data_IF_652652363877
#
_entry.id   IF_652652363877
#
_cell.length_a   1.000
_cell.length_b   1.000
_cell.length_c   1.000
_cell.angle_alpha   90.00
_cell.angle_beta   90.00
_cell.angle_gamma   90.00
#
_symmetry.space_group_name_H-M   'P 1'
#
loop_
_entity.id
_entity.type
_entity.pdbx_description
1 polymer ?
#
# COMPACT_ATOMS: atom_id res chain seq x y z
N UNK A 1 -7.66 9.22 20.23
CA UNK A 1 -7.86 10.00 18.83
C UNK A 1 -7.26 9.60 17.67
N UNK A 2 -8.14 9.15 16.78
CA UNK A 2 -7.62 8.61 15.36
C UNK A 2 -7.36 9.80 14.07
N UNK A 3 -6.18 9.95 13.97
CA UNK A 3 -6.29 10.86 12.75
C UNK A 3 -6.97 10.66 11.52
N UNK A 4 -7.34 11.69 10.86
CA UNK A 4 -8.51 11.56 9.91
C UNK A 4 -8.14 11.94 8.82
N UNK A 5 -8.25 11.89 7.32
CA UNK A 5 -8.12 12.09 6.65
C UNK A 5 -7.80 13.38 6.12
N UNK A 6 -8.94 14.29 6.98
CA UNK A 6 -9.40 15.49 6.98
C UNK A 6 -8.17 16.62 7.87
N UNK A 7 -7.17 15.71 8.49
CA UNK A 7 -6.27 16.23 9.51
C UNK A 7 -5.30 16.23 9.24
N UNK A 8 -4.84 15.51 8.15
CA UNK A 8 -3.44 15.21 6.90
C UNK A 8 -3.76 15.54 5.51
N UNK A 9 -4.49 16.70 5.68
CA UNK A 9 -4.77 16.59 3.74
C UNK A 9 -3.39 17.04 3.01
N UNK A 10 -1.84 17.16 2.89
CA UNK A 10 -1.15 17.09 2.27
C UNK A 10 -0.67 15.41 2.33
N UNK A 11 -1.02 14.47 3.15
CA UNK A 11 -0.69 13.15 2.87
C UNK A 11 -1.41 12.53 2.54
N UNK A 12 -3.19 12.82 2.35
CA UNK A 12 -4.31 11.98 1.62
C UNK A 12 -4.37 12.81 0.33
N UNK A 13 -4.96 12.11 -0.41
CA UNK A 13 -5.30 12.09 -1.86
C UNK A 13 -6.55 13.03 -1.61
N UNK A 14 -6.48 14.17 -2.39
CA UNK A 14 -7.81 15.02 -2.05
C UNK A 14 -8.96 14.43 -2.88
N UNK A 15 -10.11 14.42 -1.95
CA UNK A 15 -11.55 13.87 -2.34
C UNK A 15 -12.00 14.05 -3.53
N UNK A 16 -11.97 15.34 -3.96
CA UNK A 16 -12.97 15.97 -4.92
C UNK A 16 -12.22 15.40 -6.29
N UNK A 17 -11.39 14.38 -6.44
CA UNK A 17 -11.30 14.18 -7.82
C UNK A 17 -11.30 11.77 -7.51
N UNK A 18 -11.73 11.84 -6.31
CA UNK A 18 -12.59 10.60 -5.93
C UNK A 18 -13.10 9.77 -7.53
N UNK A 19 -13.08 8.51 -7.89
CA UNK A 19 -13.67 7.90 -8.46
C UNK A 19 -14.97 7.38 -7.33
N UNK A 20 -16.14 7.64 -7.81
CA UNK A 20 -17.19 6.21 -6.56
C UNK A 20 -17.00 5.35 -7.51
N UNK A 21 -16.23 4.09 -6.57
CA UNK A 21 -15.70 3.09 -7.35
C UNK A 21 -16.68 2.03 -5.95
N UNK A 22 -18.49 2.07 -5.84
CA UNK A 22 -19.51 2.12 -5.01
C UNK A 22 -19.26 0.10 -5.23
N UNK A 23 -19.62 -0.52 -4.65
CA UNK A 23 -19.32 -1.67 -4.14
C UNK A 23 -18.94 -2.86 -5.73
N UNK A 24 -19.39 -2.18 -7.00
CA UNK A 24 -19.43 -3.18 -8.15
C UNK A 24 -17.82 -2.98 -8.63
N UNK A 25 -16.65 -2.29 -8.56
CA UNK A 25 -15.92 -1.82 -8.96
C UNK A 25 -14.24 -2.28 -8.39
N UNK A 26 -14.53 -3.10 -7.48
CA UNK A 26 -13.42 -3.81 -6.58
C UNK A 26 -12.77 -4.61 -8.25
N UNK A 27 -13.59 -5.14 -9.27
CA UNK A 27 -12.87 -6.00 -10.21
C UNK A 27 -12.11 -4.42 -11.12
N UNK A 28 -12.46 -3.71 -11.88
CA UNK A 28 -12.22 -2.61 -12.39
C UNK A 28 -10.42 -2.21 -11.32
N UNK A 29 -10.78 -1.63 -10.36
CA UNK A 29 -9.93 -1.60 -9.14
C UNK A 29 -8.63 -2.56 -9.58
N UNK A 30 -8.75 -3.83 -8.95
CA UNK A 30 -7.93 -4.99 -9.02
C UNK A 30 -6.99 -5.55 -10.61
N UNK A 31 -7.81 -5.02 -11.83
CA UNK A 31 -7.36 -4.90 -12.87
C UNK A 31 -6.87 -3.86 -13.14
N UNK A 32 -7.08 -2.70 -12.69
CA UNK A 32 -5.97 -1.33 -12.64
C UNK A 32 -4.56 -1.55 -12.16
N UNK A 33 -4.79 -2.57 -10.74
CA UNK A 33 -3.06 -2.84 -10.23
C UNK A 33 -2.38 -4.02 -11.00
N UNK A 34 -3.18 -4.89 -11.39
CA UNK A 34 -2.88 -6.11 -12.61
C UNK A 34 -1.94 -5.07 -13.54
N UNK A 35 -2.69 -4.37 -14.22
CA UNK A 35 -1.37 -3.43 -15.36
C UNK A 35 -0.91 -2.68 -14.80
N UNK A 36 -0.74 -1.63 -13.70
CA UNK A 36 -0.05 -1.13 -13.04
C UNK A 36 1.64 -2.38 -12.76
N UNK A 37 1.58 -3.23 -12.47
CA UNK A 37 2.31 -4.61 -11.71
C UNK A 37 3.03 -4.61 -12.95
N UNK A 38 2.51 -5.12 -14.49
CA UNK A 38 2.66 -5.45 -15.51
C UNK A 38 4.07 -4.21 -15.95
N UNK A 39 3.21 -3.13 -15.68
CA UNK A 39 4.00 -1.69 -16.91
C UNK A 39 4.96 -1.43 -15.72
N UNK A 40 5.27 -1.86 -14.48
CA UNK A 40 6.66 -1.63 -13.73
C UNK A 40 7.09 -2.39 -13.28
N UNK A 41 6.77 -3.79 -14.36
CA UNK A 41 7.80 -5.00 -14.49
C UNK A 41 7.59 -5.74 -13.07
N UNK A 42 6.51 -6.58 -12.36
CA UNK A 42 6.57 -6.52 -10.80
C UNK A 42 5.65 -7.46 -11.40
N UNK A 43 6.15 -9.12 -11.30
CA UNK A 43 5.13 -10.03 -11.46
C UNK A 43 4.30 -10.61 -10.14
N UNK A 44 2.80 -10.65 -10.81
CA UNK A 44 2.38 -11.33 -9.40
C UNK A 44 2.00 -12.65 -10.04
N UNK A 45 2.33 -13.47 -8.73
CA UNK A 45 2.03 -15.29 -8.47
C UNK A 45 0.85 -14.86 -7.84
N UNK A 46 0.00 -16.69 -8.16
CA UNK A 46 -1.04 -16.15 -6.95
C UNK A 46 -1.22 -18.18 -6.41
N UNK A 47 -0.55 -17.91 -5.36
CA UNK A 47 -0.64 -19.57 -4.94
C UNK A 47 -1.40 -19.67 -3.14
N UNK A 48 -1.88 -21.35 -3.22
CA UNK A 48 -2.08 -21.17 -2.05
C UNK A 48 -1.52 -21.38 -1.09
N UNK A 49 -1.38 -20.82 0.47
CA UNK A 49 -0.99 -20.63 1.49
C UNK A 49 -1.54 -21.77 2.23
N UNK A 50 -0.61 -22.19 2.42
CA UNK A 50 -0.21 -23.19 4.03
C UNK A 50 -1.04 -22.61 5.17
N UNK A 51 -0.32 -21.12 5.24
CA UNK A 51 -1.06 -20.87 6.39
C UNK A 51 -2.22 -19.36 6.06
N UNK A 52 -3.52 -19.93 6.31
CA UNK A 52 -4.85 -19.26 6.23
C UNK A 52 -4.53 -18.07 6.25
N UNK A 53 -3.71 -17.56 8.03
CA UNK A 53 -3.58 -15.83 8.01
C UNK A 53 -2.87 -15.08 7.09
N UNK A 54 -2.04 -15.85 6.40
CA UNK A 54 -1.04 -14.96 5.62
C UNK A 54 -2.22 -14.22 4.10
N UNK A 55 -1.60 -13.31 3.79
CA UNK A 55 -2.48 -12.86 2.36
C UNK A 55 -1.70 -12.54 0.94
N UNK A 56 -0.64 -12.47 1.62
CA UNK A 56 0.55 -12.30 0.13
C UNK A 56 1.60 -11.84 1.17
N UNK A 57 3.11 -11.66 -0.07
CA UNK A 57 4.05 -11.11 0.52
C UNK A 57 4.63 -10.40 -0.97
N UNK A 58 5.43 -9.59 -0.52
CA UNK A 58 6.96 -9.38 -1.64
C UNK A 58 8.11 -9.66 -1.34
N UNK A 59 8.67 -10.19 -2.17
CA UNK A 59 10.04 -10.47 -2.34
C UNK A 59 10.62 -9.83 -3.09
N UNK A 60 11.85 -9.45 -2.41
CA UNK A 60 12.76 -8.18 -2.73
C UNK A 60 13.73 -8.68 -3.71
N UNK A 61 14.06 -10.15 -3.74
CA UNK A 61 15.11 -10.87 -4.67
C UNK A 61 14.76 -10.69 -5.96
N UNK A 62 13.80 -11.37 -6.33
CA UNK A 62 13.15 -11.25 -7.72
C UNK A 62 12.05 -10.61 -7.94
N UNK A 63 11.92 -9.63 -7.07
CA UNK A 63 10.92 -7.81 -7.38
C UNK A 63 9.34 -8.75 -7.94
N UNK A 64 9.01 -9.77 -7.19
CA UNK A 64 7.67 -10.12 -7.65
C UNK A 64 6.92 -9.95 -6.01
N UNK A 65 5.73 -10.43 -6.23
CA UNK A 65 4.51 -10.26 -5.53
C UNK A 65 3.52 -11.99 -5.42
N UNK A 66 3.75 -12.24 -3.99
CA UNK A 66 2.80 -13.67 -4.33
C UNK A 66 1.64 -13.23 -3.64
N UNK A 67 0.42 -13.51 -4.20
CA UNK A 67 -0.90 -13.70 -3.33
C UNK A 67 -1.55 -14.94 -2.71
N UNK A 68 -2.32 -14.87 -1.65
CA UNK A 68 -2.97 -16.19 -1.70
C UNK A 68 -4.26 -16.29 -2.38
N UNK A 69 -4.31 -17.77 -2.85
CA UNK A 69 -5.91 -18.17 -3.60
C UNK A 69 -7.34 -18.01 -2.70
N UNK A 70 -6.65 -17.87 -1.73
CA UNK A 70 -8.22 -18.32 -0.77
C UNK A 70 -8.52 -16.69 -0.44
N UNK A 71 -7.90 -15.63 -0.78
CA UNK A 71 -8.40 -14.50 -0.65
C UNK A 71 -9.76 -14.27 -1.20
N UNK A 72 -10.46 -13.29 -0.46
CA UNK A 72 -12.03 -12.55 -1.08
C UNK A 72 -11.32 -11.58 -2.37
N UNK A 73 -11.95 -11.25 -2.56
CA UNK A 73 -11.47 -9.79 -4.00
C UNK A 73 -11.26 -8.64 -3.21
N UNK A 74 -12.17 -7.94 -1.62
CA UNK A 74 -11.36 -7.01 -1.51
C UNK A 74 -9.80 -7.39 -0.48
N UNK A 75 -9.49 -8.57 -0.09
CA UNK A 75 -8.44 -9.00 0.41
C UNK A 75 -7.32 -8.76 -0.38
N UNK A 76 -7.75 -9.28 -1.61
CA UNK A 76 -6.69 -9.31 -3.04
C UNK A 76 -5.91 -7.83 -2.98
N UNK A 77 -7.27 -6.69 -3.27
CA UNK A 77 -6.89 -5.41 -3.52
C UNK A 77 -6.10 -4.94 -2.67
N UNK A 78 -6.65 -5.20 -1.28
CA UNK A 78 -5.82 -4.21 -0.25
C UNK A 78 -4.30 -4.95 0.13
N UNK A 79 -4.37 -6.32 -0.24
CA UNK A 79 -3.01 -6.76 -0.36
C UNK A 79 -2.25 -6.71 -0.69
N UNK A 80 -2.97 -6.92 -2.38
CA UNK A 80 -1.75 -6.33 -3.42
C UNK A 80 -1.59 -4.48 -3.51
N UNK A 81 -1.97 -3.74 -2.80
CA UNK A 81 -1.38 -2.33 -2.76
C UNK A 81 -0.79 -2.17 -1.76
N UNK A 82 -0.82 -3.18 -0.60
CA UNK A 82 0.77 -2.97 0.66
C UNK A 82 1.78 -3.59 -0.07
N UNK A 83 1.58 -5.00 -0.78
CA UNK A 83 2.85 -5.55 -1.46
C UNK A 83 3.23 -4.96 -2.49
N UNK A 84 2.81 -3.91 -3.45
CA UNK A 84 2.90 -2.50 -4.09
C UNK A 84 4.12 -1.73 -3.62
N UNK A 85 3.34 -1.48 -2.46
CA UNK A 85 4.00 -0.22 -1.39
C UNK A 85 4.86 -0.67 -1.18
N UNK A 86 5.53 -2.11 -0.86
CA UNK A 86 6.65 -2.47 -0.49
C UNK A 86 7.83 -2.58 -1.52
N UNK A 87 7.24 -3.02 -2.77
CA UNK A 87 7.77 -2.65 -3.96
C UNK A 87 8.53 -1.23 -4.23
N UNK A 88 7.75 -0.49 -4.07
CA UNK A 88 7.70 1.14 -4.30
C UNK A 88 8.97 1.24 -3.16
N UNK A 89 9.06 1.66 -1.94
CA UNK A 89 9.81 2.01 -1.43
C UNK A 89 10.73 0.74 -0.34
N UNK A 90 10.38 -0.59 -0.58
CA UNK A 90 11.27 -1.46 0.07
C UNK A 90 12.02 -2.43 -0.53
N UNK A 91 12.50 -1.69 -1.89
CA UNK A 91 12.76 -2.60 -3.21
C UNK A 91 14.78 -2.37 -2.71
N UNK A 92 15.57 -3.31 -2.72
CA UNK A 92 16.58 -3.76 -2.74
C UNK A 92 17.81 -2.08 -2.97
N UNK A 93 17.48 -1.33 -4.22
CA UNK A 93 17.75 -0.28 -4.52
C UNK A 93 17.48 1.12 -3.17
N UNK A 94 16.68 1.31 -3.32
CA UNK A 94 15.60 2.06 -2.11
C UNK A 94 16.35 1.57 -0.74
N UNK A 95 16.49 0.43 -0.34
CA UNK A 95 16.58 -0.10 0.76
C UNK A 95 18.51 0.10 1.25
N UNK A 96 18.94 0.50 0.03
CA UNK A 96 20.67 1.10 0.17
C UNK A 96 20.75 2.13 0.51
N UNK A 97 19.94 3.37 0.11
CA UNK A 97 20.01 4.10 0.39
C UNK A 97 19.73 4.99 1.76
N UNK A 98 19.15 4.19 2.43
CA UNK A 98 18.14 4.10 4.02
C UNK A 98 19.31 4.33 5.59
N UNK A 99 18.85 4.86 5.85
CA UNK A 99 19.59 5.39 7.75
C UNK A 99 18.83 3.64 8.28
N UNK A 100 19.94 3.06 8.66
CA UNK A 100 18.94 1.77 9.63
C UNK A 100 18.33 1.79 10.27
N UNK A 101 17.76 2.73 10.88
CA UNK A 101 16.73 2.71 12.32
C UNK A 101 15.25 2.98 10.63
N UNK A 102 15.55 2.82 9.70
CA UNK A 102 14.27 3.02 8.72
C UNK A 102 14.05 1.77 8.24
N UNK A 103 15.30 0.91 7.88
CA UNK A 103 15.17 -0.47 7.45
C UNK A 103 14.80 -1.62 8.56
N UNK A 104 14.32 -1.41 9.10
CA UNK A 104 13.71 -2.11 10.17
C UNK A 104 12.79 -2.45 9.90
N UNK A 105 11.92 -4.19 10.16
CA UNK A 105 10.65 -4.93 9.25
C UNK A 105 9.25 -4.23 10.25
N UNK A 106 9.17 -3.52 11.35
CA UNK A 106 7.78 -3.46 12.11
C UNK A 106 7.71 -1.55 11.29
N UNK A 107 8.89 -1.02 10.88
CA UNK A 107 8.35 0.39 10.07
C UNK A 107 7.80 -0.39 8.59
N UNK A 108 8.63 -0.92 8.04
CA UNK A 108 8.00 -1.03 6.72
C UNK A 108 7.41 -1.25 6.55
N UNK A 109 6.91 -2.47 7.57
CA UNK A 109 5.13 -2.99 7.55
C UNK A 109 4.33 -1.78 8.04
N UNK A 110 4.49 -0.79 8.94
CA UNK A 110 3.51 0.07 8.80
C UNK A 110 3.70 1.26 7.81
N UNK A 111 5.14 1.44 7.27
CA UNK A 111 4.60 2.51 5.91
C UNK A 111 4.22 1.63 4.61
N UNK A 112 3.82 0.39 4.67
CA UNK A 112 3.39 -0.12 3.11
C UNK A 112 1.65 -0.58 3.75
N UNK A 113 1.19 -0.67 5.24
CA UNK A 113 -0.01 -0.10 5.84
C UNK A 113 -0.67 1.09 5.74
N UNK A 114 0.14 1.99 6.04
CA UNK A 114 -0.30 3.49 5.74
C UNK A 114 -0.86 3.73 4.37
N UNK A 115 0.12 3.46 3.66
CA UNK A 115 -0.09 3.64 1.82
C UNK A 115 -1.17 2.64 1.75
N UNK A 116 -1.67 1.34 1.75
CA UNK A 116 -2.57 0.67 1.39
C UNK A 116 -3.82 1.39 2.32
N UNK A 117 -3.38 2.08 3.30
CA UNK A 117 -4.80 3.04 3.98
C UNK A 117 -5.14 4.28 3.17
N UNK A 118 -4.29 4.67 2.80
CA UNK A 118 -4.22 6.11 2.13
C UNK A 118 -4.84 5.88 0.59
N UNK A 119 -4.47 4.79 0.19
CA UNK A 119 -4.62 4.73 -1.18
C UNK A 119 -6.10 4.08 -1.43
N UNK A 120 -6.38 2.76 -0.17
CA UNK A 120 -7.54 2.30 -0.48
C UNK A 120 -8.74 3.60 0.19
N UNK A 121 -8.56 3.74 1.03
CA UNK A 121 -9.51 5.23 1.20
C UNK A 121 -9.52 6.11 0.05
N UNK A 122 -8.65 6.44 -1.11
CA UNK A 122 -8.77 7.41 -1.97
C UNK A 122 -9.95 6.77 -2.98
N UNK A 123 -9.97 5.63 -2.44
CA UNK A 123 -10.98 4.33 -3.95
C UNK A 123 -11.94 3.96 -3.34
N UNK A 124 -12.53 4.73 -1.72
CA UNK A 124 -13.62 4.08 -1.05
C UNK A 124 -13.71 2.73 -0.79
N UNK A 125 -12.43 1.95 -0.73
CA UNK A 125 -12.18 0.69 0.12
C UNK A 125 -12.16 1.09 1.55
N UNK A 126 -13.10 0.11 2.38
CA UNK A 126 -12.90 0.32 4.38
C UNK A 126 -12.06 -0.39 4.40
N UNK A 127 -11.06 -0.11 4.55
CA UNK A 127 -9.70 -0.82 4.83
C UNK A 127 -9.32 -0.28 6.64
N UNK A 128 -10.25 0.63 7.01
CA UNK A 128 -9.72 1.00 8.35
C UNK A 128 -9.66 -0.41 9.83
N UNK A 129 -10.19 -1.41 9.74
CA UNK A 129 -10.12 -2.43 10.52
C UNK A 129 -9.09 -3.18 10.23
N UNK A 130 -8.44 -3.06 9.22
CA UNK A 130 -7.06 -3.83 8.93
C UNK A 130 -5.83 -3.17 9.45
N UNK A 131 -5.73 -1.84 9.10
CA UNK A 131 -5.14 -0.36 9.20
C UNK A 131 -4.69 0.21 10.58
N UNK A 132 -5.81 0.30 11.06
CA UNK A 132 -5.72 1.08 12.47
C UNK A 132 -4.61 0.56 13.44
N UNK A 133 -4.45 -1.07 13.37
CA UNK A 133 -3.72 -1.17 14.60
C UNK A 133 -2.01 -0.96 13.82
N UNK A 134 -2.23 -0.99 12.57
CA UNK A 134 -0.55 -0.80 12.41
C UNK A 134 -0.44 0.62 12.32
N UNK A 135 -0.91 1.42 12.31
CA UNK A 135 -1.17 2.70 12.49
C UNK A 135 -0.82 3.23 13.73
N UNK A 136 -1.28 3.33 14.80
CA UNK A 136 -1.36 3.13 15.86
C UNK A 136 0.10 3.05 16.70
N UNK A 137 0.54 1.33 16.17
CA UNK A 137 1.91 1.12 16.46
C UNK A 137 2.84 2.13 16.05
N UNK A 138 2.92 2.62 14.94
CA UNK A 138 3.62 3.27 13.91
C UNK A 138 4.36 4.23 14.54
N UNK A 139 3.52 5.18 15.65
CA UNK A 139 4.50 6.36 16.59
C UNK A 139 5.56 5.77 17.49
N UNK A 140 5.21 4.28 18.17
CA UNK A 140 5.63 3.53 19.10
C UNK A 140 7.22 2.94 18.18
N UNK A 141 7.70 2.86 17.22
CA UNK A 141 8.87 2.38 16.79
C UNK A 141 9.79 3.59 16.02
N UNK A 142 9.53 4.42 16.06
CA UNK A 142 10.13 5.54 15.86
C UNK A 142 10.11 6.45 16.96
N UNK A 143 11.64 6.70 17.62
CA UNK A 143 11.85 7.51 18.46
C UNK A 143 12.00 8.76 17.83
N UNK A 144 12.58 9.21 16.80
CA UNK A 144 13.32 10.05 16.28
C UNK A 144 12.14 11.05 15.52
N UNK A 145 11.88 12.65 15.74
CA UNK A 145 10.94 13.42 15.20
C UNK A 145 11.32 13.59 13.62
N UNK A 146 12.69 13.47 13.74
CA UNK A 146 13.19 13.48 12.25
C UNK A 146 12.49 12.03 10.85
N UNK A 147 12.95 10.75 12.18
CA UNK A 147 12.54 9.66 11.04
C UNK A 147 11.12 9.56 11.06
N UNK A 148 10.23 10.17 11.80
CA UNK A 148 8.86 10.19 11.84
C UNK A 148 8.38 11.01 10.37
N UNK A 149 8.89 12.11 10.01
CA UNK A 149 8.80 12.90 8.84
C UNK A 149 9.10 11.96 7.70
N UNK A 150 10.56 11.63 7.46
CA UNK A 150 10.65 11.05 6.98
C UNK A 150 9.87 9.93 6.28
N UNK A 151 9.66 8.84 7.11
CA UNK A 151 8.91 8.07 6.83
C UNK A 151 7.31 8.03 6.61
N UNK A 152 6.72 9.60 6.88
CA UNK A 152 5.66 9.98 6.33
C UNK A 152 5.78 11.07 4.81
N UNK A 153 6.97 11.45 4.59
CA UNK A 153 7.36 11.32 3.09
C UNK A 153 7.28 10.41 2.67
N UNK A 154 7.63 9.50 2.73
CA UNK A 154 7.81 8.31 1.97
C UNK A 154 6.61 7.93 1.87
N UNK A 155 5.79 7.27 2.71
CA UNK A 155 4.44 6.57 2.53
C UNK A 155 3.84 7.68 1.48
N UNK A 156 3.73 8.91 1.74
CA UNK A 156 3.24 10.46 0.66
C UNK A 156 3.23 9.80 -0.74
N UNK A 157 4.86 9.67 -0.94
CA UNK A 157 5.38 9.65 -2.40
C UNK A 157 4.95 8.23 -2.94
N UNK A 158 4.56 7.48 -2.12
CA UNK A 158 3.96 6.47 -2.58
C UNK A 158 2.84 6.30 -3.08
N UNK A 159 2.03 6.72 -1.65
CA UNK A 159 0.61 6.66 -2.04
C UNK A 159 0.45 7.71 -2.89
N UNK A 160 1.29 8.70 -3.41
CA UNK A 160 0.52 9.74 -5.16
C UNK A 160 0.80 8.74 -6.41
N UNK A 161 2.05 8.23 -6.07
CA UNK A 161 2.69 7.56 -7.65
C UNK A 161 1.21 6.34 -7.40
N UNK A 162 1.09 5.49 -6.87
CA UNK A 162 -0.05 4.25 -6.82
C UNK A 162 -1.30 4.70 -7.31
N UNK A 163 -1.45 6.11 -6.66
CA UNK A 163 -3.21 6.63 -6.97
C UNK A 163 -2.93 7.58 -8.33
N UNK A 164 -1.93 8.43 -8.42
CA UNK A 164 -2.14 8.46 -9.92
C UNK A 164 -1.98 7.57 -11.27
N UNK A 165 -1.43 6.25 -10.66
CA UNK A 165 -1.19 5.38 -11.73
C UNK A 165 -2.19 4.60 -11.93
N UNK A 166 -2.82 4.01 -11.08
CA UNK A 166 -3.96 3.41 -10.97
C UNK A 166 -5.26 4.01 -11.82
N UNK A 167 -5.20 5.45 -11.92
CA UNK A 167 -6.48 6.66 -12.54
C UNK A 167 -5.72 6.58 -13.99
N UNK A 168 -4.38 6.73 -14.31
CA UNK A 168 -3.99 6.70 -15.69
C UNK A 168 -4.60 5.32 -16.07
N UNK A 169 -4.36 4.03 -15.55
CA UNK A 169 -4.51 2.28 -15.93
C UNK A 169 -6.45 2.43 -16.26
N UNK A 170 -7.30 3.08 -15.01
CA UNK A 170 -8.62 3.18 -15.16
C UNK A 170 -9.16 3.61 -16.34
N UNK A 171 -8.28 5.13 -16.66
CA UNK A 171 -9.09 6.05 -17.75
C UNK A 171 -8.61 5.52 -19.19
N UNK A 172 -7.50 4.26 -19.22
CA UNK A 172 -7.18 3.65 -20.42
C UNK A 172 -7.61 2.58 -21.02
N UNK A 173 -8.43 2.14 -20.13
CA UNK A 173 -9.39 0.94 -19.58
C UNK A 173 -10.61 1.19 -20.57
#
# INVERSE_FOLDING_TARGET
THAKPEDYPDIFPNKKNQFDFGGKDLDLLNQSLLEYSNSTNIPIIKEPFRDSAAKGYYMPSTHSITLNTKNTETENVHTLIHELAHAEMHNNNKLKDKELSMNVPPVMEYQAEMTAYVVGNYYGLDTEKHSLRYISNWTNNLEKVEDKISSLSEVKKASEKLSLSMVDEILNM
#
